data_IF_422604975873
#
_entry.id   IF_422604975873
#
_cell.length_a   1.000
_cell.length_b   1.000
_cell.length_c   1.000
_cell.angle_alpha   90.00
_cell.angle_beta   90.00
_cell.angle_gamma   90.00
#
_symmetry.space_group_name_H-M   'P 1'
#
loop_
_entity.id
_entity.type
_entity.pdbx_description
1 polymer ?
#
# COMPACT_ATOMS: atom_id res chain seq x y z
N UNK A 1 -27.15 38.51 32.92
CA UNK A 1 -27.04 38.88 31.48
C UNK A 1 -25.69 39.71 30.78
N UNK A 2 -25.08 39.60 30.35
CA UNK A 2 -24.92 38.77 29.09
C UNK A 2 -23.19 38.19 29.31
N UNK A 3 -23.25 36.87 28.24
CA UNK A 3 -21.85 36.35 27.82
C UNK A 3 -21.78 36.84 26.47
N UNK A 4 -20.08 36.98 26.27
CA UNK A 4 -19.90 36.77 25.12
C UNK A 4 -18.24 35.99 25.21
N UNK A 5 -17.58 35.09 24.94
CA UNK A 5 -17.58 33.99 23.73
C UNK A 5 -16.68 34.95 22.58
N UNK A 6 -15.73 34.73 22.81
CA UNK A 6 -14.11 34.79 22.05
C UNK A 6 -12.86 34.30 22.02
N UNK A 7 -13.13 32.75 22.69
CA UNK A 7 -12.07 32.08 22.79
C UNK A 7 -11.93 31.05 21.82
N UNK A 8 -11.74 31.43 20.62
CA UNK A 8 -11.60 29.93 19.43
C UNK A 8 -10.74 29.87 19.15
N UNK A 9 -10.14 28.55 19.60
CA UNK A 9 -9.05 27.88 19.62
C UNK A 9 -8.68 27.93 18.61
N UNK A 10 -7.12 28.27 18.20
CA UNK A 10 -6.03 27.82 16.89
C UNK A 10 -5.60 26.62 17.14
N UNK A 11 -6.78 25.70 17.51
CA UNK A 11 -6.29 23.97 17.08
C UNK A 11 -7.44 23.55 15.78
N UNK A 12 -7.52 23.64 14.63
CA UNK A 12 -7.78 24.06 13.54
C UNK A 12 -7.61 23.95 11.84
N UNK A 13 -5.96 24.71 12.22
CA UNK A 13 -5.39 25.06 10.57
C UNK A 13 -4.31 24.24 10.75
N UNK A 14 -3.89 23.29 11.60
CA UNK A 14 -2.85 22.54 11.08
C UNK A 14 -3.72 20.73 10.66
N UNK A 15 -5.09 21.13 11.02
CA UNK A 15 -5.47 19.73 10.40
C UNK A 15 -5.94 19.56 8.54
N UNK A 16 -5.90 20.86 8.00
CA UNK A 16 -6.09 20.52 6.77
C UNK A 16 -5.16 20.92 5.67
N UNK A 17 -3.89 20.64 6.01
CA UNK A 17 -2.46 20.92 5.75
C UNK A 17 -2.10 19.07 5.20
N UNK A 18 -2.61 18.25 5.08
CA UNK A 18 -2.90 16.70 5.03
C UNK A 18 -3.92 16.23 3.81
N UNK A 19 -4.46 16.73 3.33
CA UNK A 19 -5.40 16.01 2.56
C UNK A 19 -5.33 17.09 0.68
N UNK A 20 -4.33 16.89 -0.21
CA UNK A 20 -4.35 17.43 -1.28
C UNK A 20 -3.56 16.44 -1.87
N UNK A 21 -3.61 14.87 -2.60
CA UNK A 21 -2.84 14.30 -2.86
C UNK A 21 -2.28 15.13 -4.49
N UNK A 22 -1.46 16.02 -4.33
CA UNK A 22 -0.76 16.53 -5.54
C UNK A 22 -0.63 15.58 -6.25
N UNK A 23 -1.07 15.56 -8.07
CA UNK A 23 -1.22 14.88 -9.05
C UNK A 23 0.22 14.31 -9.52
N UNK A 24 1.00 13.48 -8.60
CA UNK A 24 2.53 13.11 -8.73
C UNK A 24 2.45 12.58 -10.26
N UNK A 25 3.08 13.19 -11.12
CA UNK A 25 3.78 12.64 -12.12
C UNK A 25 4.74 11.88 -12.12
N UNK A 26 4.65 10.38 -12.06
CA UNK A 26 4.97 9.39 -11.50
C UNK A 26 6.36 8.84 -12.54
N UNK A 27 6.90 9.84 -12.66
CA UNK A 27 8.07 9.05 -13.69
C UNK A 27 9.00 8.05 -13.31
N UNK A 28 8.50 7.26 -12.01
CA UNK A 28 9.02 5.97 -11.46
C UNK A 28 9.49 4.47 -12.07
N UNK A 29 10.38 4.42 -12.46
CA UNK A 29 10.33 3.56 -13.35
C UNK A 29 10.15 2.00 -12.37
N UNK A 30 10.35 2.20 -11.21
CA UNK A 30 10.22 0.72 -10.57
C UNK A 30 8.74 0.54 -9.66
N UNK A 31 7.89 -0.32 -9.28
CA UNK A 31 6.73 -0.41 -8.60
C UNK A 31 6.57 -1.57 -7.74
N UNK A 32 6.14 -1.68 -6.30
CA UNK A 32 5.44 -2.85 -5.97
C UNK A 32 3.69 -2.79 -6.15
N UNK A 33 3.62 -4.13 -6.71
CA UNK A 33 2.37 -4.17 -7.22
C UNK A 33 1.79 -5.84 -7.70
N UNK A 34 0.71 -5.81 -7.39
CA UNK A 34 -0.26 -7.23 -7.15
C UNK A 34 0.07 -7.94 -8.85
N UNK A 35 0.72 -8.95 -8.96
CA UNK A 35 1.02 -9.67 -9.76
C UNK A 35 -0.72 -11.07 -9.35
N UNK A 36 -1.25 -10.97 -10.54
CA UNK A 36 -2.62 -11.88 -10.34
C UNK A 36 -2.13 -13.19 -10.63
N UNK A 37 -1.81 -14.26 -9.73
CA UNK A 37 -2.06 -16.00 -10.61
C UNK A 37 -3.21 -16.26 -9.98
N UNK A 38 -3.42 -17.82 -9.85
CA UNK A 38 -4.47 -18.75 -9.01
C UNK A 38 -5.11 -18.95 -10.39
N UNK A 39 -6.31 -19.37 -10.28
CA UNK A 39 -7.17 -20.33 -10.91
C UNK A 39 -8.82 -19.50 -10.93
N UNK A 40 -9.45 -19.68 -12.85
CA UNK A 40 -10.75 -19.44 -12.26
C UNK A 40 -11.38 -19.46 -11.06
N UNK A 41 -12.32 -18.72 -10.47
CA UNK A 41 -12.70 -18.40 -9.32
C UNK A 41 -11.84 -18.43 -8.25
N UNK A 42 -10.59 -18.82 -8.05
CA UNK A 42 -9.47 -18.56 -7.24
C UNK A 42 -8.24 -17.51 -6.87
N UNK A 43 -8.91 -16.66 -7.11
CA UNK A 43 -7.79 -15.70 -7.28
C UNK A 43 -6.26 -15.68 -6.24
N UNK A 44 -5.20 -15.52 -6.14
CA UNK A 44 -3.72 -15.45 -5.54
C UNK A 44 -2.97 -14.23 -6.14
N UNK A 45 -2.79 -13.42 -5.04
CA UNK A 45 -2.10 -12.24 -5.45
C UNK A 45 -0.44 -12.23 -4.96
N UNK A 46 0.14 -12.58 -5.97
CA UNK A 46 1.59 -12.03 -5.50
C UNK A 46 2.14 -10.56 -5.44
N UNK A 47 3.11 -10.35 -4.58
CA UNK A 47 3.31 -9.09 -4.26
C UNK A 47 5.15 -8.58 -4.86
N UNK A 48 4.65 -8.14 -5.85
CA UNK A 48 6.01 -8.03 -6.78
C UNK A 48 6.91 -6.73 -6.80
N UNK A 49 7.96 -6.46 -7.03
CA UNK A 49 8.60 -5.15 -7.19
C UNK A 49 8.81 -5.70 -8.49
N UNK A 50 8.43 -4.57 -9.46
CA UNK A 50 8.35 -4.53 -10.62
C UNK A 50 8.71 -3.63 -11.72
N UNK A 51 9.72 -3.07 -13.05
CA UNK A 51 9.17 -1.89 -13.86
C UNK A 51 7.39 -2.12 -14.11
N UNK A 52 7.58 -0.59 -13.91
CA UNK A 52 5.69 0.10 -14.56
C UNK A 52 5.55 -0.63 -16.14
N UNK A 53 6.47 -0.21 -16.62
CA UNK A 53 6.64 -0.70 -18.30
C UNK A 53 5.80 -2.11 -18.70
N UNK A 54 6.40 -3.33 -17.34
CA UNK A 54 6.28 -4.74 -17.79
C UNK A 54 4.67 -5.27 -17.80
N UNK A 55 4.47 -5.89 -18.54
CA UNK A 55 2.66 -6.35 -18.34
C UNK A 55 2.73 -7.01 -16.91
N UNK A 56 1.36 -6.84 -16.38
CA UNK A 56 0.75 -7.07 -14.72
C UNK A 56 1.75 -8.48 -14.22
N UNK A 57 1.80 -9.27 -14.87
CA UNK A 57 1.92 -10.68 -14.48
C UNK A 57 3.03 -11.41 -15.51
N UNK A 58 3.62 -10.56 -15.96
CA UNK A 58 5.15 -10.60 -16.63
C UNK A 58 6.39 -10.50 -15.90
N UNK A 59 7.18 -10.59 -16.42
CA UNK A 59 8.98 -10.30 -15.65
C UNK A 59 8.74 -9.01 -14.26
N UNK A 60 9.31 -9.54 -13.15
CA UNK A 60 9.02 -8.87 -12.18
C UNK A 60 11.08 -8.78 -11.72
N UNK A 61 11.34 -7.96 -10.88
CA UNK A 61 12.51 -8.09 -10.31
C UNK A 61 12.63 -8.96 -9.23
N UNK A 62 11.74 -8.43 -8.30
CA UNK A 62 11.83 -9.53 -6.81
C UNK A 62 10.35 -9.94 -6.21
N UNK A 63 10.02 -10.94 -5.79
CA UNK A 63 9.12 -11.29 -4.77
C UNK A 63 9.23 -10.73 -3.60
N UNK A 64 8.14 -9.98 -2.65
CA UNK A 64 8.37 -9.40 -1.68
C UNK A 64 7.27 -9.79 -0.72
N UNK A 65 6.08 -10.95 -1.36
CA UNK A 65 5.28 -11.68 -0.46
C UNK A 65 4.20 -12.47 -1.46
N UNK A 66 2.66 -12.46 -0.92
CA UNK A 66 1.66 -13.06 -1.15
C UNK A 66 0.50 -12.40 -0.56
N UNK A 67 -0.31 -12.54 -0.85
CA UNK A 67 -1.89 -12.00 -0.64
C UNK A 67 -3.11 -13.33 -1.25
N UNK A 68 -3.91 -13.67 -0.28
CA UNK A 68 -4.63 -14.74 -0.46
C UNK A 68 -5.83 -14.55 -0.07
N UNK A 69 -6.98 -14.40 -0.72
CA UNK A 69 -8.01 -13.35 -0.24
C UNK A 69 -9.17 -14.73 0.23
N UNK A 70 -8.44 -16.43 0.02
CA UNK A 70 -9.71 -17.27 -0.22
C UNK A 70 -8.95 -18.22 0.99
N UNK A 71 -7.86 -17.59 1.50
CA UNK A 71 -6.97 -18.50 2.41
C UNK A 71 -8.29 -18.73 3.66
N UNK A 72 -8.54 -20.18 4.06
CA UNK A 72 -9.03 -20.73 5.15
C UNK A 72 -8.07 -19.82 6.47
N UNK A 73 -8.93 -20.17 7.87
CA UNK A 73 -8.33 -19.97 8.59
C UNK A 73 -6.61 -20.30 9.07
N UNK A 74 -7.02 -21.88 8.54
CA UNK A 74 -5.72 -22.47 8.66
C UNK A 74 -4.57 -22.09 7.54
N UNK A 75 -4.76 -21.04 6.69
CA UNK A 75 -3.55 -20.80 6.06
C UNK A 75 -3.52 -19.72 5.78
N UNK A 76 -1.98 -19.10 5.65
CA UNK A 76 -1.91 -17.95 6.31
C UNK A 76 -2.20 -16.98 4.68
N UNK A 77 -2.82 -16.24 5.52
CA UNK A 77 -3.66 -14.98 4.18
C UNK A 77 -2.40 -14.16 3.60
N UNK A 78 -1.91 -13.80 4.26
CA UNK A 78 -0.90 -12.98 3.57
C UNK A 78 0.43 -13.26 4.43
N UNK A 79 1.42 -13.16 3.64
CA UNK A 79 3.02 -13.55 4.47
C UNK A 79 4.07 -11.71 3.03
N UNK A 80 4.21 -11.29 3.92
CA UNK A 80 5.21 -10.28 3.88
C UNK A 80 6.63 -10.02 4.27
N UNK A 81 7.48 -9.58 3.33
CA UNK A 81 8.85 -9.91 3.68
C UNK A 81 9.06 -8.13 3.69
N UNK A 82 8.76 -7.80 5.64
CA UNK A 82 8.75 -6.16 5.93
C UNK A 82 9.82 -5.87 5.06
N UNK A 83 11.52 -6.43 5.54
CA UNK A 83 12.35 -5.69 5.19
C UNK A 83 12.78 -5.19 4.14
N UNK A 84 12.58 -6.60 3.17
CA UNK A 84 13.13 -6.16 1.66
C UNK A 84 11.57 -5.29 1.34
N UNK A 85 10.42 -4.77 1.86
CA UNK A 85 9.61 -3.71 1.12
C UNK A 85 10.01 -2.58 1.62
N UNK A 86 10.79 -2.63 2.55
CA UNK A 86 11.35 -1.04 3.37
C UNK A 86 12.31 -0.60 2.68
N UNK A 87 13.48 -2.01 2.22
CA UNK A 87 14.58 -1.57 1.29
C UNK A 87 13.91 -0.92 -0.34
N UNK A 88 13.22 -1.57 -0.97
CA UNK A 88 12.31 -1.05 -2.17
C UNK A 88 11.51 0.58 -1.73
N UNK A 89 11.14 0.88 -0.97
CA UNK A 89 10.74 2.02 -0.39
C UNK A 89 11.77 2.80 -0.52
N UNK A 90 12.38 2.94 0.04
CA UNK A 90 13.88 3.64 0.73
C UNK A 90 14.46 3.72 -1.17
N UNK A 91 14.77 3.04 -1.56
CA UNK A 91 15.26 2.93 -3.13
C UNK A 91 14.38 3.87 -4.02
N UNK A 92 13.35 4.22 -3.16
CA UNK A 92 11.94 5.39 -4.26
C UNK A 92 11.39 4.15 -4.73
N UNK A 93 11.04 3.29 -4.83
CA UNK A 93 9.70 2.20 -5.55
C UNK A 93 8.52 2.62 -4.94
N UNK A 94 7.51 2.79 -5.97
CA UNK A 94 6.11 3.20 -5.66
C UNK A 94 5.04 2.02 -5.22
N UNK A 95 4.54 2.25 -4.14
CA UNK A 95 3.66 1.28 -3.63
C UNK A 95 2.64 1.47 -4.37
N UNK A 96 1.75 0.86 -4.78
CA UNK A 96 0.06 0.76 -5.03
C UNK A 96 -0.92 0.53 -4.07
N UNK A 97 -1.79 1.62 -4.23
CA UNK A 97 -2.65 2.01 -2.93
C UNK A 97 -3.40 0.57 -2.36
N UNK A 98 -3.64 -0.78 -3.11
CA UNK A 98 -4.09 -1.97 -2.92
C UNK A 98 -2.95 -2.75 -1.98
N UNK A 99 -1.83 -2.29 -2.14
CA UNK A 99 -0.86 -3.07 -1.53
C UNK A 99 -0.47 -2.19 0.10
N UNK A 100 -0.63 -1.09 0.08
CA UNK A 100 -0.57 0.02 0.53
C UNK A 100 -1.70 -0.64 2.10
N UNK A 101 -2.51 -0.49 1.25
CA UNK A 101 -3.45 -1.04 2.51
C UNK A 101 -2.89 -2.37 2.94
N UNK A 102 -2.86 -3.04 2.26
CA UNK A 102 -2.41 -4.81 3.17
C UNK A 102 -1.45 -4.68 4.12
N UNK A 103 -0.60 -3.53 3.96
CA UNK A 103 1.06 -3.10 5.02
C UNK A 103 0.30 -2.80 5.92
N UNK A 104 -0.57 -2.05 5.70
CA UNK A 104 -1.43 -1.22 6.99
C UNK A 104 -2.23 -2.35 7.39
N UNK A 105 -3.11 -2.89 7.38
CA UNK A 105 -3.91 -3.94 7.89
C UNK A 105 -2.87 -4.95 8.70
N UNK A 106 -1.54 -5.41 7.95
CA UNK A 106 -0.74 -6.28 8.64
C UNK A 106 -0.32 -5.99 10.01
N UNK A 107 0.50 -4.38 9.60
CA UNK A 107 0.65 -3.83 11.24
C UNK A 107 -0.15 -3.26 12.00
N UNK A 108 -0.83 -3.28 11.80
CA UNK A 108 -2.31 -3.53 12.68
C UNK A 108 -2.51 -4.53 13.37
N UNK A 109 -2.58 -5.95 12.79
CA UNK A 109 -2.69 -7.45 12.98
C UNK A 109 -1.29 -7.81 14.33
N UNK A 110 0.11 -7.20 13.74
CA UNK A 110 1.44 -7.56 14.62
C UNK A 110 1.19 -6.35 15.94
#
# INVERSE_FOLDING_TARGET
MLAPVWQITLKSAVFLLIKFPEGRRNNNMVVIRFSRGGSKHSPFFNIVVADSRNRRDGRFIERVGFYNPVANEKQERVRLNTERLNYWVSQGAQVSDAVARLVKEQQKAA
#
